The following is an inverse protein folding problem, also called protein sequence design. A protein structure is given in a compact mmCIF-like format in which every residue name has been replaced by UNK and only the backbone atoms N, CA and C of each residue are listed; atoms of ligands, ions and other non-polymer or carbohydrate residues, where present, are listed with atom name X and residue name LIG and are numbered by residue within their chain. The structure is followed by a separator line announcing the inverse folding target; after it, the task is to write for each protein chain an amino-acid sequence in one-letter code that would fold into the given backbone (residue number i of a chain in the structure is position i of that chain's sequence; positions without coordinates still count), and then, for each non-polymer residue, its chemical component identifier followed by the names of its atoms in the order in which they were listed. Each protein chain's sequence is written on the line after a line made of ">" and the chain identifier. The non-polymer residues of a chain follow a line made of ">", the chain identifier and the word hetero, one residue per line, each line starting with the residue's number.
data_IF_328041126900
#
_entry.id   IF_328041126900
#
_cell.length_a   1.000
_cell.length_b   1.000
_cell.length_c   1.000
_cell.angle_alpha   90.00
_cell.angle_beta   90.00
_cell.angle_gamma   90.00
#
_symmetry.space_group_name_H-M   'P 1'
#
loop_
_entity.id
_entity.type
_entity.pdbx_description
1 polymer ?
#
# COMPACT_ATOMS: atom_id res chain seq x y z
N UNK A 1 49.40 34.74 13.26
CA UNK A 1 49.14 33.83 14.21
C UNK A 1 47.78 33.90 14.37
N UNK A 2 46.84 33.07 13.59
CA UNK A 2 45.01 33.13 14.09
C UNK A 2 44.93 33.35 15.35
N UNK A 3 44.07 34.46 16.27
CA UNK A 3 43.71 34.36 17.23
C UNK A 3 42.79 32.91 17.64
N UNK A 4 43.56 31.81 18.35
CA UNK A 4 42.41 31.07 18.88
C UNK A 4 41.09 31.37 19.46
N UNK A 5 40.34 30.80 19.24
CA UNK A 5 39.16 31.11 19.61
C UNK A 5 39.10 31.43 21.23
N UNK A 6 38.06 32.47 21.24
CA UNK A 6 37.55 32.05 23.14
C UNK A 6 36.79 31.08 23.52
N UNK A 7 36.80 30.38 25.08
CA UNK A 7 35.92 29.72 25.02
C UNK A 7 34.65 29.91 24.97
N UNK A 8 33.76 31.03 25.07
CA UNK A 8 32.35 32.32 24.85
C UNK A 8 32.36 31.65 23.33
N UNK A 9 33.43 31.85 22.35
CA UNK A 9 33.22 31.33 21.04
C UNK A 9 32.94 30.39 20.51
N UNK A 10 33.51 29.24 21.38
CA UNK A 10 33.28 27.85 21.11
C UNK A 10 31.77 27.33 21.97
N UNK A 11 31.35 27.72 22.69
CA UNK A 11 29.95 27.66 23.66
C UNK A 11 28.98 28.03 22.58
N UNK A 12 28.93 29.36 22.02
CA UNK A 12 28.35 29.71 21.12
C UNK A 12 28.36 28.88 19.77
N UNK A 13 29.18 28.50 19.10
CA UNK A 13 29.09 27.59 18.45
C UNK A 13 28.94 26.50 18.79
N UNK A 14 28.63 26.07 19.73
CA UNK A 14 27.84 24.19 19.94
C UNK A 14 27.07 24.15 20.69
N UNK A 15 26.28 25.94 21.22
CA UNK A 15 24.76 26.60 20.90
C UNK A 15 24.27 25.93 19.96
N UNK A 16 24.81 27.01 18.55
CA UNK A 16 24.36 26.76 16.90
C UNK A 16 24.06 25.60 16.63
N UNK A 17 24.80 25.03 16.57
CA UNK A 17 25.27 23.32 16.45
C UNK A 17 24.23 22.31 16.93
N UNK A 18 23.82 22.44 18.48
CA UNK A 18 23.07 22.06 18.77
C UNK A 18 21.39 22.51 18.24
N UNK A 19 21.14 23.56 18.38
CA UNK A 19 20.04 23.97 18.05
C UNK A 19 19.36 23.29 16.48
N UNK A 20 20.50 23.55 15.20
CA UNK A 20 20.48 23.48 13.98
C UNK A 20 20.17 21.38 13.93
N UNK A 21 20.96 20.72 15.02
CA UNK A 21 20.91 19.56 14.97
C UNK A 21 18.95 19.29 15.57
N UNK A 22 18.64 19.90 16.93
CA UNK A 22 17.66 19.84 17.32
C UNK A 22 16.39 19.91 16.30
N UNK A 23 16.63 20.92 15.41
CA UNK A 23 15.90 21.43 13.87
C UNK A 23 15.47 20.12 12.78
N UNK A 24 16.93 19.54 12.56
CA UNK A 24 16.65 18.71 12.04
C UNK A 24 16.63 17.31 12.36
N UNK A 25 16.65 17.08 13.79
CA UNK A 25 15.74 15.86 14.19
C UNK A 25 14.60 15.91 14.27
N UNK A 26 13.63 16.87 14.58
CA UNK A 26 12.13 17.46 14.53
C UNK A 26 12.09 17.25 13.00
N UNK A 27 12.44 17.92 12.06
CA UNK A 27 11.69 17.72 10.59
C UNK A 27 11.98 16.06 10.49
N UNK A 28 13.38 15.29 10.29
CA UNK A 28 13.58 14.07 10.51
C UNK A 28 12.19 13.27 10.76
N UNK A 29 12.03 13.86 12.23
CA UNK A 29 10.55 13.17 12.58
C UNK A 29 9.03 12.96 12.54
N UNK A 30 9.30 14.53 11.65
CA UNK A 30 7.79 14.94 11.33
C UNK A 30 7.77 14.30 9.50
N UNK A 31 8.99 14.23 8.99
CA UNK A 31 9.05 13.43 7.59
C UNK A 31 8.48 11.84 7.63
N UNK A 32 9.15 11.27 8.68
CA UNK A 32 8.48 9.85 9.42
C UNK A 32 6.89 9.75 9.36
N UNK A 33 6.91 10.86 10.38
CA UNK A 33 5.38 10.59 10.14
C UNK A 33 4.53 10.80 9.28
N UNK A 34 4.97 11.81 8.61
CA UNK A 34 4.13 12.00 7.30
C UNK A 34 4.20 11.02 5.93
N UNK A 35 5.16 10.45 6.13
CA UNK A 35 5.61 9.02 5.24
C UNK A 35 4.48 7.72 5.41
N UNK A 36 4.82 7.94 6.86
CA UNK A 36 4.01 6.59 7.50
C UNK A 36 2.25 6.72 7.11
N UNK A 37 1.88 7.89 7.29
CA UNK A 37 0.63 8.70 7.02
C UNK A 37 0.31 8.10 5.85
N UNK A 38 1.16 8.51 4.55
CA UNK A 38 1.24 8.36 3.13
C UNK A 38 1.00 7.02 2.83
N UNK A 39 1.55 6.11 3.32
CA UNK A 39 1.76 4.53 3.29
C UNK A 39 0.56 4.18 3.56
N UNK A 40 -0.10 4.47 4.93
CA UNK A 40 -1.18 3.94 5.43
C UNK A 40 -2.25 4.24 4.39
N UNK A 41 -2.44 5.56 3.93
CA UNK A 41 -3.36 6.26 2.69
C UNK A 41 -3.05 5.38 1.77
N UNK A 42 -2.18 5.08 0.89
CA UNK A 42 -1.81 4.20 -0.08
C UNK A 42 -2.38 2.84 0.27
N UNK A 43 -2.30 1.51 1.06
CA UNK A 43 -2.45 0.82 1.23
C UNK A 43 -4.15 0.39 0.70
N UNK A 44 -4.85 1.42 0.82
CA UNK A 44 -6.16 1.38 0.79
C UNK A 44 -6.71 1.36 -0.93
N UNK A 45 -6.02 2.47 -1.05
CA UNK A 45 -6.22 2.79 -2.72
C UNK A 45 -5.67 2.02 -3.64
N UNK A 46 -4.29 0.82 -3.09
CA UNK A 46 -3.90 0.42 -3.98
C UNK A 46 -4.41 -0.54 -4.20
N UNK A 47 -5.08 -1.76 -2.94
CA UNK A 47 -6.04 -2.84 -2.85
C UNK A 47 -7.33 -2.65 -3.64
N UNK A 48 -7.73 -1.19 -3.36
CA UNK A 48 -9.36 -0.90 -4.43
C UNK A 48 -8.68 -0.79 -6.01
N UNK A 49 -7.83 -0.49 -6.13
CA UNK A 49 -7.57 -0.36 -7.78
C UNK A 49 -6.97 -1.99 -8.19
N UNK A 50 -6.46 -2.47 -7.40
CA UNK A 50 -6.00 -4.31 -7.89
C UNK A 50 -7.42 -4.95 -8.07
N UNK A 51 -8.19 -5.05 -7.32
CA UNK A 51 -9.48 -4.99 -7.50
C UNK A 51 -10.79 -4.63 -7.77
N UNK A 52 -10.68 -3.85 -8.51
CA UNK A 52 -11.08 -3.08 -9.79
C UNK A 52 -10.63 -3.78 -11.36
N UNK A 53 -9.25 -3.76 -10.99
CA UNK A 53 -8.46 -4.16 -12.83
C UNK A 53 -8.92 -5.82 -12.54
N UNK A 54 -9.64 -6.79 -11.53
CA UNK A 54 -9.84 -7.86 -11.29
C UNK A 54 -11.13 -8.05 -11.60
N UNK A 55 -12.31 -7.22 -11.06
CA UNK A 55 -13.09 -6.94 -11.51
C UNK A 55 -13.80 -7.64 -12.69
N UNK A 56 -13.52 -7.22 -14.23
CA UNK A 56 -14.33 -7.07 -15.27
C UNK A 56 -13.25 -8.83 -16.00
N UNK A 57 -12.50 -9.30 -15.40
CA UNK A 57 -12.02 -10.42 -15.36
C UNK A 57 -13.00 -11.64 -14.87
N UNK A 58 -13.48 -11.75 -13.92
CA UNK A 58 -14.56 -12.55 -13.08
C UNK A 58 -15.58 -11.97 -13.65
N UNK A 59 -16.21 -10.62 -13.89
CA UNK A 59 -17.63 -10.52 -14.84
C UNK A 59 -17.79 -11.46 -16.13
N UNK A 60 -16.52 -11.75 -16.86
CA UNK A 60 -16.40 -12.35 -17.78
C UNK A 60 -16.28 -13.96 -17.98
N UNK A 61 -15.62 -14.61 -16.94
CA UNK A 61 -15.96 -15.66 -16.22
C UNK A 61 -17.17 -16.43 -16.05
N UNK A 62 -17.98 -15.35 -14.90
CA UNK A 62 -19.32 -15.49 -14.90
C UNK A 62 -20.54 -15.80 -16.51
N UNK A 63 -20.22 -14.64 -17.38
CA UNK A 63 -20.99 -14.82 -18.27
C UNK A 63 -20.20 -15.97 -19.11
N UNK A 64 -19.38 -16.44 -18.95
CA UNK A 64 -18.72 -17.31 -19.75
C UNK A 64 -19.35 -18.94 -19.08
N UNK A 65 -19.60 -18.95 -18.23
CA UNK A 65 -20.01 -20.28 -17.24
C UNK A 65 -21.63 -19.66 -17.68
N UNK A 66 -22.54 -18.99 -18.10
CA UNK A 66 -23.42 -18.54 -17.72
C UNK A 66 -24.02 -18.85 -19.31
N UNK A 67 -23.49 -18.93 -20.70
CA UNK A 67 -23.38 -19.18 -21.93
C UNK A 67 -22.66 -20.67 -22.06
N UNK A 68 -22.74 -22.06 -21.22
CA UNK A 68 -22.51 -23.44 -21.36
C UNK A 68 -23.08 -23.93 -22.03
N UNK A 69 -22.70 -24.36 -23.54
CA UNK A 69 -23.80 -25.26 -24.18
C UNK A 69 -24.61 -26.04 -23.16
N UNK A 70 -25.75 -26.79 -23.22
CA UNK A 70 -26.69 -27.56 -22.45
C UNK A 70 -26.10 -29.01 -22.24
N UNK A 71 -25.41 -29.32 -23.11
CA UNK A 71 -24.77 -30.90 -23.47
C UNK A 71 -23.32 -30.64 -22.28
N UNK A 72 -23.28 -29.50 -22.27
CA UNK A 72 -21.56 -29.94 -21.12
C UNK A 72 -21.98 -29.21 -19.93
N UNK A 73 -23.02 -29.00 -19.57
CA UNK A 73 -23.45 -28.19 -17.98
C UNK A 73 -23.08 -29.60 -17.09
N UNK A 74 -22.86 -30.18 -17.34
CA UNK A 74 -22.65 -31.68 -16.30
C UNK A 74 -21.66 -31.94 -16.49
N UNK A 75 -20.85 -31.00 -17.43
CA UNK A 75 -19.41 -32.09 -17.18
C UNK A 75 -18.46 -31.62 -16.11
N UNK A 76 -17.67 -32.37 -15.12
CA UNK A 76 -16.97 -32.07 -14.25
C UNK A 76 -15.60 -30.72 -14.38
N UNK A 77 -15.10 -31.08 -15.17
CA UNK A 77 -14.38 -29.53 -15.85
C UNK A 77 -14.94 -27.98 -15.61
N UNK A 78 -16.77 -28.02 -15.85
CA UNK A 78 -17.61 -27.28 -15.88
C UNK A 78 -17.62 -26.94 -14.17
N UNK A 79 -17.93 -27.42 -13.01
CA UNK A 79 -18.11 -27.63 -11.91
C UNK A 79 -16.98 -27.08 -11.56
N UNK A 80 -15.34 -27.87 -11.70
CA UNK A 80 -14.37 -26.91 -11.20
C UNK A 80 -13.92 -25.35 -11.47
N UNK A 81 -14.14 -25.10 -12.86
CA UNK A 81 -14.33 -23.88 -13.20
C UNK A 81 -15.27 -23.38 -12.13
N UNK A 82 -16.54 -23.44 -12.18
CA UNK A 82 -17.38 -22.60 -10.82
C UNK A 82 -17.20 -22.93 -9.81
N UNK A 83 -16.42 -23.56 -9.51
CA UNK A 83 -15.62 -23.63 -7.48
C UNK A 83 -14.70 -22.74 -7.38
N UNK A 84 -14.12 -22.43 -9.04
CA UNK A 84 -12.69 -21.52 -8.66
C UNK A 84 -13.42 -20.16 -8.79
N UNK A 85 -14.31 -19.60 -9.56
CA UNK A 85 -15.24 -18.72 -9.38
C UNK A 85 -15.72 -18.50 -8.12
N UNK A 86 -16.22 -19.43 -7.45
CA UNK A 86 -16.91 -19.34 -6.18
C UNK A 86 -15.78 -18.71 -5.20
N UNK A 87 -14.78 -19.60 -4.89
CA UNK A 87 -13.49 -19.54 -4.44
C UNK A 87 -12.99 -17.71 -4.60
N UNK A 88 -13.03 -17.49 -5.95
CA UNK A 88 -12.19 -16.38 -5.58
C UNK A 88 -13.00 -15.05 -5.65
N UNK A 89 -14.84 -14.98 -5.73
CA UNK A 89 -15.69 -14.27 -5.05
C UNK A 89 -15.58 -13.90 -3.44
N UNK A 90 -15.27 -15.30 -2.58
CA UNK A 90 -15.21 -15.52 -0.97
C UNK A 90 -13.52 -15.10 -0.61
N UNK A 91 -13.13 -14.63 -1.55
CA UNK A 91 -11.62 -14.31 -1.82
C UNK A 91 -11.52 -12.49 -1.67
N UNK A 92 -12.54 -12.44 -2.96
CA UNK A 92 -12.88 -10.85 -2.61
C UNK A 92 -13.33 -10.20 -1.40
N UNK A 93 -14.59 -11.01 -0.85
CA UNK A 93 -15.36 -10.63 0.17
C UNK A 93 -14.39 -10.99 1.46
N UNK A 94 -13.39 -11.62 1.72
CA UNK A 94 -12.27 -11.35 2.56
C UNK A 94 -11.59 -10.50 2.79
N UNK A 95 -11.46 -9.94 1.48
CA UNK A 95 -10.43 -8.84 1.74
C UNK A 95 -10.94 -7.26 1.99
N UNK A 96 -12.40 -7.33 1.79
CA UNK A 96 -13.41 -6.40 2.14
C UNK A 96 -14.00 -5.56 0.97
N UNK A 97 -14.08 -6.27 0.02
CA UNK A 97 -14.51 -5.43 -1.11
C UNK A 97 -15.78 -6.28 -1.33
#
# INVERSE_FOLDING_TARGET
>A
MSKKPTLVQYEQKVAEITEALQRERADSANIRRRHEEQIGGLKNLVKANVVRDLLPVIDNFERSLKHIPKGLEKNDYVKGVQGVVQQFEKTLEQIGV
#
